data_IF_474762938371
#
_entry.id   IF_474762938371
#
_cell.length_a   1.000
_cell.length_b   1.000
_cell.length_c   1.000
_cell.angle_alpha   90.00
_cell.angle_beta   90.00
_cell.angle_gamma   90.00
#
_symmetry.space_group_name_H-M   'P 1'
#
loop_
_entity.id
_entity.type
_entity.pdbx_description
1 polymer ?
#
# COMPACT_ATOMS: atom_id res chain seq x y z
N UNK A 1 -6.21 -4.24 12.86
CA UNK A 1 -5.61 -4.77 11.52
C UNK A 1 -6.22 -3.83 10.26
N UNK A 2 -4.25 -3.36 9.46
CA UNK A 2 -4.65 -2.08 8.62
C UNK A 2 -6.10 -2.45 7.35
N UNK A 3 -6.21 -1.18 7.12
CA UNK A 3 -7.45 -0.34 6.34
C UNK A 3 -6.87 -0.16 4.52
N UNK A 4 -7.37 -1.15 3.47
CA UNK A 4 -6.86 -0.64 2.76
C UNK A 4 -8.07 0.10 1.53
N UNK A 5 -7.89 1.27 0.32
CA UNK A 5 -9.39 1.65 -0.35
C UNK A 5 -8.66 1.92 -1.65
N UNK A 6 -9.31 1.55 -2.84
CA UNK A 6 -8.72 1.59 -4.21
C UNK A 6 -9.84 2.41 -4.91
N UNK A 7 -9.81 3.31 -6.09
CA UNK A 7 -10.55 3.75 -6.93
C UNK A 7 -9.86 3.48 -8.01
N UNK A 8 -10.98 3.15 -9.00
CA UNK A 8 -10.49 2.79 -10.60
C UNK A 8 -11.43 3.57 -11.47
N UNK A 9 -10.87 4.05 -12.55
CA UNK A 9 -11.86 4.69 -13.48
C UNK A 9 -11.45 4.34 -14.68
N UNK A 10 -12.31 4.75 -16.18
CA UNK A 10 -12.02 4.47 -17.19
C UNK A 10 -11.51 5.95 -17.75
N UNK A 11 -11.56 7.01 -17.37
CA UNK A 11 -11.03 8.25 -17.35
C UNK A 11 -10.60 8.51 -16.12
N UNK A 12 -9.73 10.04 -16.50
CA UNK A 12 -9.27 10.41 -15.01
C UNK A 12 -9.55 10.86 -14.27
N UNK A 13 -9.34 10.46 -12.34
CA UNK A 13 -10.16 10.80 -11.73
C UNK A 13 -9.65 12.25 -11.40
N UNK A 14 -10.01 13.24 -11.74
CA UNK A 14 -10.00 14.85 -11.07
C UNK A 14 -10.37 14.98 -9.42
N UNK A 15 -11.08 14.33 -8.63
CA UNK A 15 -11.76 14.50 -7.63
C UNK A 15 -10.71 13.83 -7.19
N UNK A 16 -9.50 14.01 -6.38
CA UNK A 16 -8.55 12.85 -5.14
C UNK A 16 -8.72 12.48 -3.90
N UNK A 17 -9.98 13.78 -3.41
CA UNK A 17 -10.61 13.81 -2.07
C UNK A 17 -11.33 12.50 -2.10
N UNK A 18 -11.91 12.10 -3.03
CA UNK A 18 -12.67 10.67 -2.49
C UNK A 18 -12.17 9.00 -2.19
N UNK A 19 -10.53 9.17 -2.42
CA UNK A 19 -9.85 8.27 -2.31
C UNK A 19 -9.12 8.58 -0.87
N UNK A 20 -8.68 10.05 -0.52
CA UNK A 20 -8.24 10.11 1.13
C UNK A 20 -9.26 10.45 1.81
N UNK A 21 -10.39 10.60 1.63
CA UNK A 21 -11.70 10.47 2.58
C UNK A 21 -11.76 8.85 2.96
N UNK A 22 -12.03 8.11 1.90
CA UNK A 22 -12.12 6.99 1.84
C UNK A 22 -11.03 5.95 2.73
N UNK A 23 -9.77 6.53 2.77
CA UNK A 23 -8.53 5.84 3.28
C UNK A 23 -9.02 6.56 5.06
N UNK A 24 -9.40 7.86 4.71
CA UNK A 24 -9.60 8.49 6.69
C UNK A 24 -10.59 7.87 7.22
N UNK A 25 -11.58 7.45 6.21
CA UNK A 25 -12.89 6.93 7.54
C UNK A 25 -12.07 5.50 8.23
N UNK A 26 -11.23 4.75 7.07
CA UNK A 26 -10.59 3.52 7.90
C UNK A 26 -9.51 4.01 9.30
N UNK A 27 -9.40 5.44 9.58
CA UNK A 27 -8.06 5.51 10.19
C UNK A 27 -7.84 4.63 11.78
N UNK A 28 -9.24 3.83 12.51
CA UNK A 28 -9.49 2.84 13.21
C UNK A 28 -9.31 1.64 13.13
N UNK A 29 -9.20 1.52 11.80
CA UNK A 29 -8.03 -0.35 11.26
C UNK A 29 -6.35 0.07 11.84
N UNK A 30 -5.87 1.19 10.97
CA UNK A 30 -4.59 1.38 10.92
C UNK A 30 -4.37 3.15 11.40
N UNK A 31 -4.19 3.22 13.05
CA UNK A 31 -3.88 4.84 13.75
C UNK A 31 -2.27 5.06 13.37
N UNK A 32 -1.75 3.83 12.94
CA UNK A 32 0.19 4.27 12.89
C UNK A 32 0.16 5.44 12.18
N UNK A 33 -0.42 5.04 10.73
CA UNK A 33 0.16 5.55 9.30
C UNK A 33 -0.28 5.73 8.40
N UNK A 34 -0.51 6.34 7.13
CA UNK A 34 -1.12 6.50 6.27
C UNK A 34 -0.59 7.06 5.01
N UNK A 35 -1.23 6.16 3.83
CA UNK A 35 -0.46 6.98 2.58
C UNK A 35 -1.77 6.68 1.41
N UNK A 36 -1.23 7.35 0.59
CA UNK A 36 -2.03 6.98 -0.95
C UNK A 36 -1.00 7.21 -2.06
N UNK A 37 -0.89 6.47 -2.96
CA UNK A 37 -0.24 6.43 -4.89
C UNK A 37 -1.71 7.07 -5.35
N UNK A 38 -1.12 7.45 -6.66
CA UNK A 38 -2.12 7.42 -7.41
C UNK A 38 -1.36 7.16 -9.31
N UNK A 39 -2.07 6.38 -10.19
CA UNK A 39 -1.08 6.01 -11.37
C UNK A 39 -0.80 7.38 -12.10
N UNK A 40 0.22 7.14 -12.63
CA UNK A 40 0.73 8.69 -13.88
C UNK A 40 -0.88 9.13 -14.77
N UNK A 41 -1.73 8.24 -15.14
CA UNK A 41 -3.01 9.01 -15.82
C UNK A 41 -3.65 9.12 -15.02
N UNK A 42 -4.24 8.95 -13.57
CA UNK A 42 -4.53 9.17 -12.39
C UNK A 42 -5.67 8.21 -12.88
N UNK A 43 -6.23 7.31 -13.27
CA UNK A 43 -7.45 6.16 -13.64
C UNK A 43 -7.60 5.61 -12.05
N UNK A 44 -6.15 5.45 -11.09
CA UNK A 44 -6.01 4.28 -9.89
C UNK A 44 -5.86 4.87 -9.18
N UNK A 45 -6.42 4.70 -8.05
CA UNK A 45 -5.89 5.27 -6.48
C UNK A 45 -5.52 4.18 -5.70
N UNK A 46 -4.62 4.19 -5.04
CA UNK A 46 -4.62 3.09 -3.70
C UNK A 46 -4.64 3.89 -2.62
N UNK A 47 -5.48 3.74 -1.85
CA UNK A 47 -5.02 4.38 0.08
C UNK A 47 -4.79 3.58 0.89
N UNK A 48 -3.93 3.52 1.84
CA UNK A 48 -4.00 2.77 3.04
C UNK A 48 -3.90 3.27 4.95
N UNK A 49 -4.48 2.56 5.60
CA UNK A 49 -4.19 2.70 7.00
C UNK A 49 -3.37 1.74 7.49
N UNK A 50 -2.15 2.04 8.33
CA UNK A 50 -1.62 1.15 8.96
C UNK A 50 -1.42 0.91 10.24
N UNK A 51 -1.69 -0.64 10.79
CA UNK A 51 -1.49 -0.81 12.24
C UNK A 51 -0.02 -1.39 11.76
N UNK A 52 1.00 -1.01 12.68
CA UNK A 52 2.70 -1.81 12.60
C UNK A 52 2.52 -2.62 13.88
N UNK A 53 2.41 -4.02 12.93
CA UNK A 53 3.02 -4.90 13.72
C UNK A 53 3.92 -6.00 13.68
N UNK A 54 4.08 -6.06 12.42
CA UNK A 54 5.65 -6.67 11.74
C UNK A 54 6.31 -5.28 11.00
N UNK A 55 7.70 -5.08 11.83
CA UNK A 55 8.53 -3.80 11.38
C UNK A 55 8.00 -2.74 11.74
N UNK A 56 8.14 -2.32 12.75
CA UNK A 56 7.80 -0.89 13.22
C UNK A 56 8.47 0.39 12.55
N UNK A 57 9.39 -0.23 11.60
CA UNK A 57 9.95 1.19 11.01
C UNK A 57 9.22 1.48 9.99
N UNK A 58 9.13 3.28 9.36
CA UNK A 58 8.75 3.51 8.56
C UNK A 58 8.95 2.64 7.10
N UNK A 59 10.04 2.03 6.75
CA UNK A 59 9.93 1.15 5.89
C UNK A 59 8.84 0.23 5.66
N UNK A 60 7.77 -0.02 6.59
CA UNK A 60 6.78 -0.55 6.35
C UNK A 60 5.75 0.30 5.55
N UNK A 61 5.53 1.75 5.63
CA UNK A 61 4.69 2.87 4.63
C UNK A 61 4.33 1.85 3.15
N UNK A 62 2.88 2.14 3.16
CA UNK A 62 2.37 1.39 2.27
C UNK A 62 1.20 2.90 1.61
N UNK A 63 0.77 3.15 0.49
CA UNK A 63 0.85 2.05 -0.91
C UNK A 63 2.88 2.07 -0.87
N UNK A 64 3.25 0.77 -1.22
CA UNK A 64 4.91 0.21 -1.59
C UNK A 64 5.01 0.36 -3.20
N UNK A 65 5.92 1.21 -3.69
CA UNK A 65 5.97 0.92 -5.49
C UNK A 65 7.77 0.08 -5.32
N UNK A 66 8.11 -0.88 -6.20
CA UNK A 66 8.96 -1.45 -6.60
C UNK A 66 9.99 -0.36 -6.79
N UNK A 67 10.86 -0.86 -6.83
CA UNK A 67 12.42 0.06 -6.79
C UNK A 67 12.48 0.75 -8.68
N UNK A 68 11.39 0.26 -9.17
CA UNK A 68 11.45 1.28 -10.67
C UNK A 68 10.48 2.36 -10.69
N UNK A 69 9.27 1.94 -9.98
CA UNK A 69 7.67 3.09 -9.72
C UNK A 69 6.87 2.41 -10.55
N UNK A 70 7.11 1.30 -11.29
CA UNK A 70 6.10 0.21 -12.49
C UNK A 70 5.59 -0.04 -11.60
N UNK A 71 5.68 -0.75 -10.75
CA UNK A 71 4.54 -1.32 -9.85
C UNK A 71 4.18 -1.20 -8.35
N UNK A 72 2.96 -0.85 -8.20
CA UNK A 72 2.32 -0.63 -6.90
C UNK A 72 1.39 -1.60 -6.10
N UNK A 73 1.58 -1.11 -4.75
CA UNK A 73 1.09 -2.86 -4.28
C UNK A 73 0.53 -2.35 -2.87
N UNK A 74 -0.46 -2.28 -2.45
CA UNK A 74 -1.51 -2.10 -1.00
C UNK A 74 -1.70 -3.86 -0.17
N UNK A 75 -1.73 -3.94 1.03
CA UNK A 75 -1.47 -5.23 1.26
C UNK A 75 -1.97 -4.83 3.13
N UNK A 76 -3.04 -5.66 2.64
CA UNK A 76 -3.53 -6.22 4.77
C UNK A 76 -4.10 -7.51 4.74
N UNK A 77 -2.77 -7.93 5.75
CA UNK A 77 -2.60 -9.23 6.08
C UNK A 77 -1.52 -9.07 6.66
N UNK A 78 -1.15 -10.58 7.09
CA UNK A 78 0.21 -10.90 7.48
C UNK A 78 0.76 -12.20 6.37
N UNK A 79 1.77 -12.25 5.69
CA UNK A 79 2.58 -13.44 5.40
C UNK A 79 3.71 -14.42 6.63
N UNK A 80 2.89 -15.54 6.97
CA UNK A 80 3.65 -15.78 8.12
C UNK A 80 4.91 -16.07 7.71
N UNK A 81 5.13 -16.97 6.42
CA UNK A 81 6.35 -17.24 6.19
C UNK A 81 7.09 -16.47 4.98
N UNK A 82 7.39 -14.94 5.21
CA UNK A 82 7.99 -14.34 5.07
C UNK A 82 9.02 -14.38 4.95
N UNK A 83 10.30 -14.13 6.03
CA UNK A 83 11.41 -15.16 6.07
C UNK A 83 11.87 -16.35 5.30
N UNK A 84 10.94 -16.88 4.98
CA UNK A 84 11.47 -18.13 4.08
C UNK A 84 11.46 -17.87 2.63
N UNK A 85 10.40 -16.83 2.54
CA UNK A 85 10.29 -16.34 0.67
C UNK A 85 11.14 -15.52 0.95
N UNK A 86 11.38 -14.44 1.25
CA UNK A 86 12.79 -13.21 1.60
C UNK A 86 13.76 -14.46 1.35
N UNK A 87 14.28 -15.13 1.74
CA UNK A 87 15.76 -16.05 1.54
C UNK A 87 15.35 -16.78 -0.19
N UNK A 88 14.61 -17.27 -0.66
CA UNK A 88 14.29 -17.82 -1.71
C UNK A 88 14.69 -16.58 -2.86
N UNK A 89 13.78 -15.32 -2.56
CA UNK A 89 13.82 -14.69 -3.53
C UNK A 89 15.44 -13.56 -3.57
N UNK A 90 16.05 -13.83 -2.31
CA UNK A 90 17.28 -13.83 -2.80
C UNK A 90 18.14 -14.70 -2.85
N UNK A 91 17.82 -15.33 -3.62
CA UNK A 91 18.59 -16.71 -3.93
C UNK A 91 18.40 -16.45 -5.62
N UNK A 92 17.59 -16.18 -6.10
CA UNK A 92 17.33 -15.96 -7.45
C UNK A 92 17.32 -14.38 -8.02
N UNK A 93 17.90 -13.70 -6.94
CA UNK A 93 18.74 -11.92 -7.17
C UNK A 93 18.19 -11.09 -6.82
N UNK A 94 16.89 -11.17 -6.06
CA UNK A 94 16.12 -10.06 -6.19
C UNK A 94 16.69 -9.60 -4.12
N UNK A 95 16.61 -8.04 -4.07
CA UNK A 95 16.95 -7.81 -2.99
C UNK A 95 15.55 -6.85 -2.13
#
# INVERSE_FOLDING_TARGET
MCGIVGVIGQAPITDRHILTAGRDALHHRGPDDAGEWWSADRRVGFGHRRLAIIDLSPAGHQPMQDANGELCIVFNGEIYNFADLRQELVAKGHA
#
